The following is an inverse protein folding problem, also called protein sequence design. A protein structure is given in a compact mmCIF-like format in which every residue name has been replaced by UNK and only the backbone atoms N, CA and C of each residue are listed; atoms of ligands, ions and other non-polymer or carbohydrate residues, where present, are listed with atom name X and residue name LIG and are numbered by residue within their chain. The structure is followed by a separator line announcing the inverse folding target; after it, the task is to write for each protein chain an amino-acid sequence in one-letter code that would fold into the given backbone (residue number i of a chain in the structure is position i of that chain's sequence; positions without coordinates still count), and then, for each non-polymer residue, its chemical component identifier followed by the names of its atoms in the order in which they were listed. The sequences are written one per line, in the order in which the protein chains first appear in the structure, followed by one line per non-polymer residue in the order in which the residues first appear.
data_IF_655633822228
#
_entry.id   IF_655633822228
#
_cell.length_a   1.000
_cell.length_b   1.000
_cell.length_c   1.000
_cell.angle_alpha   90.00
_cell.angle_beta   90.00
_cell.angle_gamma   90.00
#
_symmetry.space_group_name_H-M   'P 1'
#
loop_
_entity.id
_entity.type
_entity.pdbx_description
1 polymer ?
#
# COMPACT_ATOMS: atom_id res chain seq x y z
N UNK A 1 8.09 22.78 32.83
CA UNK A 1 8.13 22.09 32.03
C UNK A 1 7.57 20.75 31.64
N UNK A 2 6.09 21.12 31.82
CA UNK A 2 5.09 19.96 31.44
C UNK A 2 4.33 19.72 30.98
N UNK A 3 3.97 20.72 30.39
CA UNK A 3 2.70 20.10 29.29
C UNK A 3 3.26 19.86 27.67
N UNK A 4 4.48 20.32 27.49
CA UNK A 4 5.19 19.83 26.01
C UNK A 4 4.99 18.29 26.11
N UNK A 5 6.13 17.77 27.17
CA UNK A 5 5.94 16.43 27.63
C UNK A 5 5.06 15.41 27.56
N UNK A 6 4.21 15.72 28.12
CA UNK A 6 2.58 15.32 28.20
C UNK A 6 1.55 15.32 26.75
N UNK A 7 1.81 16.22 25.93
CA UNK A 7 0.96 16.36 24.49
C UNK A 7 1.89 15.19 24.13
N UNK A 8 3.58 15.13 23.84
CA UNK A 8 4.03 14.51 23.27
C UNK A 8 3.68 13.06 23.26
N UNK A 9 3.87 12.34 24.93
CA UNK A 9 3.71 11.00 25.12
C UNK A 9 2.53 10.77 24.98
N UNK A 10 1.34 11.55 25.05
CA UNK A 10 0.10 11.11 24.32
C UNK A 10 -0.55 11.50 23.22
N UNK A 11 0.38 11.65 22.33
CA UNK A 11 0.14 11.49 20.53
C UNK A 11 1.25 10.30 20.48
N UNK A 12 2.13 10.13 21.15
CA UNK A 12 3.19 8.46 20.86
C UNK A 12 2.48 7.78 21.08
N UNK A 13 1.50 7.27 21.89
CA UNK A 13 0.14 6.47 23.12
C UNK A 13 -0.99 6.17 21.78
N UNK A 14 -1.22 6.94 21.75
CA UNK A 14 -2.66 7.43 20.81
C UNK A 14 -2.21 6.51 18.92
N UNK A 15 -0.67 7.47 18.78
CA UNK A 15 0.02 6.98 17.59
C UNK A 15 0.32 5.46 17.10
N UNK A 16 0.85 4.97 18.62
CA UNK A 16 1.20 3.20 19.10
C UNK A 16 -0.40 2.23 18.99
N UNK A 17 -1.45 2.87 19.58
CA UNK A 17 -2.61 2.36 19.35
C UNK A 17 -3.11 1.82 18.32
N UNK A 18 -3.37 3.05 17.68
CA UNK A 18 -3.01 3.17 15.88
C UNK A 18 -2.80 2.39 15.01
N UNK A 19 -1.42 2.24 14.66
CA UNK A 19 -0.77 1.35 14.52
C UNK A 19 -0.97 0.02 14.80
N UNK A 20 -0.77 -0.26 15.72
CA UNK A 20 -1.79 -1.93 16.48
C UNK A 20 -3.40 -2.07 15.36
N UNK A 21 -3.95 -1.17 15.98
CA UNK A 21 -5.45 -1.56 15.51
C UNK A 21 -5.58 -1.57 13.84
N UNK A 22 -5.07 -0.80 12.89
CA UNK A 22 -4.77 -0.35 11.60
C UNK A 22 -4.10 -2.21 11.56
N UNK A 23 -2.79 -2.36 12.37
CA UNK A 23 -2.53 -3.51 11.27
C UNK A 23 -2.74 -4.86 11.38
N UNK A 24 -3.58 -4.78 12.59
CA UNK A 24 -4.32 -6.35 12.80
C UNK A 24 -5.75 -5.98 11.94
N UNK A 25 -6.18 -4.95 11.83
CA UNK A 25 -7.15 -5.19 10.66
C UNK A 25 -7.03 -4.82 9.21
N UNK A 26 -6.08 -4.76 8.96
CA UNK A 26 -5.22 -5.37 7.53
C UNK A 26 -4.85 -6.01 7.52
N UNK A 27 -4.54 -7.06 8.58
CA UNK A 27 -4.23 -7.95 8.71
C UNK A 27 -4.94 -9.27 8.80
N UNK A 28 -5.93 -9.42 9.33
CA UNK A 28 -6.92 -10.34 9.25
C UNK A 28 -7.90 -10.02 7.79
N UNK A 29 -8.43 -9.07 7.30
CA UNK A 29 -9.45 -8.92 6.40
C UNK A 29 -8.56 -7.34 5.40
N UNK A 30 -7.66 -7.75 4.64
CA UNK A 30 -7.43 -6.87 3.73
C UNK A 30 -8.08 -6.54 2.65
N UNK A 31 -9.03 -7.46 2.24
CA UNK A 31 -9.70 -6.71 1.23
C UNK A 31 -10.90 -6.06 1.31
N UNK A 32 -11.63 -5.85 3.22
CA UNK A 32 -12.25 -4.82 3.05
C UNK A 32 -11.58 -3.59 3.61
N UNK A 33 -10.69 -3.74 4.33
CA UNK A 33 -9.67 -2.53 4.36
C UNK A 33 -9.38 -1.78 3.26
N UNK A 34 -9.12 -2.42 2.30
CA UNK A 34 -8.79 -1.82 1.01
C UNK A 34 -9.85 -1.14 0.05
N UNK A 35 -11.33 -2.20 0.43
CA UNK A 35 -12.69 -2.01 -0.44
C UNK A 35 -13.19 -0.26 0.49
N UNK A 36 -13.00 0.04 1.79
CA UNK A 36 -13.30 0.97 2.42
C UNK A 36 -12.35 1.95 2.33
N UNK A 37 -10.83 2.27 1.94
CA UNK A 37 -10.19 3.11 1.53
C UNK A 37 -10.46 3.49 0.56
N UNK A 38 -10.93 2.92 -0.72
CA UNK A 38 -11.36 3.34 -1.64
C UNK A 38 -12.71 3.71 -1.60
N UNK A 39 -13.63 3.81 -1.08
CA UNK A 39 -14.73 4.39 -0.83
C UNK A 39 -14.57 5.55 -0.17
N UNK A 40 -13.97 5.63 0.84
CA UNK A 40 -13.45 7.08 1.34
C UNK A 40 -13.09 7.67 0.37
N UNK A 41 -11.52 7.23 -0.27
CA UNK A 41 -11.15 8.19 -1.83
C UNK A 41 -11.94 8.61 -2.27
N UNK A 42 -13.17 7.55 -3.23
CA UNK A 42 -14.42 7.64 -3.68
C UNK A 42 -15.19 8.91 -3.42
N UNK A 43 -15.70 9.13 -2.54
CA UNK A 43 -16.38 9.61 -1.50
C UNK A 43 -16.29 11.05 -1.15
N UNK A 44 -15.23 11.30 -0.51
CA UNK A 44 -14.10 12.49 -0.94
C UNK A 44 -14.08 13.26 -2.54
N UNK A 45 -13.85 12.55 -3.22
CA UNK A 45 -13.91 13.00 -4.56
C UNK A 45 -15.22 13.46 -4.85
N UNK A 46 -16.16 13.08 -4.91
CA UNK A 46 -17.76 12.88 -4.60
C UNK A 46 -18.04 14.00 -3.80
N UNK A 47 -17.86 14.68 -2.65
CA UNK A 47 -17.90 15.78 -1.60
C UNK A 47 -17.22 16.93 -2.09
N UNK A 48 -16.39 16.85 -2.86
CA UNK A 48 -15.50 17.62 -3.04
C UNK A 48 -15.63 18.50 -4.34
N UNK A 49 -16.27 17.76 -5.76
CA UNK A 49 -17.02 17.86 -6.58
C UNK A 49 -18.25 18.46 -6.59
N UNK A 50 -18.74 18.04 -5.76
CA UNK A 50 -20.53 18.57 -4.81
C UNK A 50 -20.41 20.32 -4.21
N UNK A 51 -19.13 20.31 -4.18
CA UNK A 51 -18.84 21.63 -3.40
C UNK A 51 -18.32 22.36 -4.25
N UNK A 52 -17.55 22.25 -5.59
CA UNK A 52 -16.98 22.90 -6.40
C UNK A 52 -18.43 23.26 -7.18
N UNK A 53 -19.46 22.31 -7.31
CA UNK A 53 -20.43 22.64 -8.22
C UNK A 53 -21.40 23.42 -8.00
N UNK A 54 -21.43 23.78 -6.29
CA UNK A 54 -22.50 24.74 -5.37
C UNK A 54 -21.49 26.28 -5.77
N UNK A 55 -20.08 26.08 -6.00
CA UNK A 55 -19.36 27.32 -5.83
C UNK A 55 -19.17 27.84 -7.32
N UNK A 56 -19.61 26.70 -7.96
CA UNK A 56 -19.65 26.81 -9.51
C UNK A 56 -21.49 28.22 -9.93
N UNK A 57 -22.36 27.61 -9.06
CA UNK A 57 -23.68 28.19 -9.55
C UNK A 57 -23.91 29.23 -8.44
N UNK A 58 -23.11 29.46 -7.51
CA UNK A 58 -22.86 30.74 -6.92
C UNK A 58 -21.74 31.87 -7.70
N UNK A 59 -21.09 31.72 -8.66
CA UNK A 59 -19.90 32.96 -8.80
C UNK A 59 -20.65 32.77 -10.29
N UNK A 60 -21.48 32.05 -11.08
CA UNK A 60 -21.98 32.14 -12.11
C UNK A 60 -22.69 33.88 -12.44
N UNK A 61 -23.07 34.52 -11.28
CA UNK A 61 -23.50 36.23 -11.44
C UNK A 61 -22.09 37.02 -11.88
N UNK A 62 -20.65 36.80 -12.26
CA UNK A 62 -19.40 37.65 -12.65
C UNK A 62 -18.99 36.80 -13.30
N UNK A 63 -19.67 36.36 -14.59
CA UNK A 63 -18.71 35.76 -15.53
C UNK A 63 -18.03 34.37 -15.27
N UNK A 64 -17.52 33.40 -16.54
CA UNK A 64 -17.47 32.26 -16.80
C UNK A 64 -16.41 31.94 -15.27
N UNK A 65 -16.90 30.96 -14.12
CA UNK A 65 -16.73 30.45 -13.10
C UNK A 65 -15.61 29.66 -13.38
N UNK A 66 -14.39 29.50 -12.81
CA UNK A 66 -13.07 28.50 -13.60
C UNK A 66 -13.37 26.86 -12.59
N UNK A 67 -14.37 27.08 -11.31
CA UNK A 67 -14.97 26.11 -11.02
C UNK A 67 -15.45 24.82 -11.37
N UNK A 68 -16.16 25.30 -13.03
CA UNK A 68 -17.21 23.95 -13.19
C UNK A 68 -16.12 23.23 -13.82
N UNK A 69 -15.28 22.95 -14.43
CA UNK A 69 -14.58 21.69 -15.06
C UNK A 69 -13.60 20.96 -13.80
N UNK A 70 -13.26 21.82 -12.71
CA UNK A 70 -12.58 21.11 -11.63
C UNK A 70 -13.67 20.55 -11.19
N UNK A 71 -14.87 20.87 -10.86
CA UNK A 71 -15.91 19.55 -10.31
C UNK A 71 -16.54 18.57 -11.20
N UNK A 72 -16.38 19.08 -12.66
CA UNK A 72 -16.21 17.86 -13.49
C UNK A 72 -15.20 16.82 -13.46
N UNK A 73 -14.13 16.76 -13.13
CA UNK A 73 -13.22 16.53 -12.82
C UNK A 73 -12.99 15.39 -11.59
N UNK A 74 -13.38 16.06 -10.58
CA UNK A 74 -13.99 15.44 -9.50
C UNK A 74 -15.02 14.50 -9.53
N UNK A 75 -15.70 14.05 -10.29
CA UNK A 75 -16.98 13.80 -10.51
C UNK A 75 -16.25 11.89 -11.51
N UNK A 76 -16.20 12.82 -12.60
CA UNK A 76 -14.87 11.81 -13.13
C UNK A 76 -13.97 11.26 -13.03
N UNK A 77 -13.36 11.56 -12.12
CA UNK A 77 -12.31 11.28 -11.34
C UNK A 77 -12.71 9.77 -10.27
N UNK A 78 -13.78 10.41 -9.44
CA UNK A 78 -14.69 9.10 -8.94
C UNK A 78 -14.50 8.28 -9.62
N UNK A 79 -15.05 8.23 -10.60
CA UNK A 79 -16.01 7.18 -11.33
C UNK A 79 -15.02 6.26 -11.75
N UNK A 80 -13.93 6.55 -12.47
CA UNK A 80 -12.45 5.95 -12.85
C UNK A 80 -12.28 5.33 -11.82
N UNK A 81 -12.20 5.43 -10.51
CA UNK A 81 -11.34 4.88 -9.28
C UNK A 81 -12.34 3.63 -9.22
N UNK A 82 -13.60 4.43 -8.80
CA UNK A 82 -14.69 3.53 -8.75
C UNK A 82 -14.83 1.86 -9.67
N UNK A 83 -14.74 1.92 -11.04
CA UNK A 83 -14.22 1.34 -12.01
C UNK A 83 -13.71 0.72 -11.93
N UNK A 84 -12.28 1.27 -11.88
CA UNK A 84 -10.57 0.79 -11.97
C UNK A 84 -9.65 0.68 -11.10
N UNK A 85 -10.27 0.93 -9.80
CA UNK A 85 -9.44 0.63 -8.70
C UNK A 85 -8.78 -0.84 -8.69
N UNK A 86 -10.01 -1.99 -8.63
CA UNK A 86 -9.18 -3.72 -8.70
C UNK A 86 -8.44 -3.91 -9.65
N UNK A 87 -8.06 -3.62 -11.12
CA UNK A 87 -7.43 -3.62 -12.02
C UNK A 87 -6.28 -2.60 -12.25
N UNK A 88 -6.36 -1.48 -11.41
CA UNK A 88 -5.32 -0.82 -10.99
C UNK A 88 -4.74 -1.37 -9.93
N UNK A 89 -4.79 -1.55 -9.13
CA UNK A 89 -4.13 -2.29 -7.94
C UNK A 89 -3.55 -3.40 -8.42
N UNK A 90 -4.12 -4.28 -8.93
CA UNK A 90 -3.65 -5.29 -9.46
C UNK A 90 -2.66 -5.27 -10.64
N UNK A 91 -2.57 -4.45 -11.15
CA UNK A 91 -1.36 -3.69 -11.97
C UNK A 91 -0.20 -3.99 -11.71
N UNK A 92 0.18 -3.28 -10.38
CA UNK A 92 1.49 -3.45 -9.80
C UNK A 92 1.98 -4.79 -9.55
N UNK A 93 1.38 -6.24 -8.47
CA UNK A 93 1.77 -7.31 -8.45
C UNK A 93 2.58 -7.73 -10.04
N UNK A 94 1.05 -7.64 -11.19
CA UNK A 94 1.43 -8.09 -12.36
C UNK A 94 2.79 -7.81 -12.75
N UNK A 95 3.08 -6.47 -12.94
CA UNK A 95 4.67 -6.11 -13.31
C UNK A 95 5.62 -6.27 -12.61
N UNK A 96 5.58 -6.32 -11.27
CA UNK A 96 6.35 -7.14 -10.48
C UNK A 96 6.78 -8.67 -10.60
N UNK A 97 5.46 -9.20 -11.46
CA UNK A 97 6.00 -11.08 -11.34
C UNK A 97 6.13 -10.69 -12.49
N UNK A 98 6.44 -10.12 -13.65
CA UNK A 98 6.79 -10.13 -14.94
C UNK A 98 8.39 -9.51 -14.88
N UNK A 99 8.52 -8.41 -13.97
CA UNK A 99 9.89 -8.92 -13.52
C UNK A 99 10.82 -9.96 -12.98
N UNK A 100 10.26 -10.40 -12.48
CA UNK A 100 10.52 -11.46 -11.14
C UNK A 100 10.55 -12.76 -12.34
N UNK A 101 9.92 -13.04 -13.24
CA UNK A 101 9.62 -14.11 -14.69
C UNK A 101 11.54 -13.63 -15.13
N UNK A 102 11.59 -12.47 -15.35
CA UNK A 102 12.97 -12.02 -16.65
C UNK A 102 14.09 -12.38 -16.24
N UNK A 103 14.13 -11.60 -14.49
CA UNK A 103 15.60 -11.60 -13.64
C UNK A 103 15.22 -13.04 -12.63
N UNK A 104 14.51 -13.83 -13.00
CA UNK A 104 14.37 -15.78 -12.92
C UNK A 104 15.01 -16.25 -13.87
N UNK A 105 14.98 -16.00 -15.06
CA UNK A 105 15.34 -16.56 -16.22
C UNK A 105 16.52 -16.28 -16.24
N UNK A 106 17.10 -15.06 -16.10
CA UNK A 106 18.23 -14.74 -16.64
C UNK A 106 19.32 -15.23 -15.32
N UNK A 107 18.59 -15.49 -14.16
CA UNK A 107 19.69 -16.17 -13.16
C UNK A 107 19.68 -17.97 -13.53
N UNK A 108 18.54 -18.02 -14.06
CA UNK A 108 18.32 -19.72 -14.72
C UNK A 108 19.69 -19.75 -15.56
N UNK A 109 19.72 -19.49 -16.91
CA UNK A 109 20.45 -19.58 -17.38
C UNK A 109 21.88 -19.54 -17.29
N UNK A 110 22.20 -17.89 -16.32
CA UNK A 110 23.20 -18.10 -15.53
C UNK A 110 23.62 -19.46 -14.89
N UNK A 111 22.47 -20.02 -14.31
CA UNK A 111 23.19 -21.42 -13.69
C UNK A 111 23.37 -22.45 -14.60
N UNK A 112 23.04 -22.50 -15.63
CA UNK A 112 23.72 -23.95 -16.63
C UNK A 112 24.64 -23.07 -16.96
N UNK A 113 24.87 -22.16 -17.46
CA UNK A 113 26.25 -21.75 -17.65
C UNK A 113 27.17 -21.80 -16.41
N UNK A 114 27.34 -22.07 -15.55
CA UNK A 114 28.15 -22.61 -13.89
C UNK A 114 28.41 -23.77 -14.31
N UNK A 115 27.44 -24.69 -14.95
CA UNK A 115 28.05 -26.53 -14.87
C UNK A 115 29.27 -26.59 -15.73
N UNK A 116 29.67 -25.81 -16.35
CA UNK A 116 31.29 -25.85 -17.23
C UNK A 116 32.53 -25.80 -16.14
N UNK A 117 31.94 -25.40 -15.08
CA UNK A 117 33.03 -25.02 -13.81
C UNK A 117 33.03 -25.59 -12.89
N UNK A 118 33.96 -26.84 -12.78
CA UNK A 118 34.43 -28.02 -11.54
C UNK A 118 34.38 -27.36 -10.32
N UNK A 119 34.92 -26.21 -9.68
CA UNK A 119 34.89 -25.70 -8.64
C UNK A 119 33.25 -24.80 -7.86
N UNK A 120 32.48 -24.39 -9.04
CA UNK A 120 31.43 -23.92 -8.35
C UNK A 120 30.38 -24.18 -8.69
N UNK A 121 29.49 -24.45 -7.31
CA UNK A 121 28.64 -25.30 -7.23
C UNK A 121 26.92 -24.45 -7.88
N UNK A 122 27.00 -24.92 -8.76
CA UNK A 122 25.20 -24.47 -9.94
C UNK A 122 23.78 -24.83 -9.61
N UNK A 123 23.96 -25.41 -8.37
CA UNK A 123 22.63 -25.53 -7.96
C UNK A 123 21.43 -25.06 -7.36
N UNK A 124 22.26 -24.14 -5.96
CA UNK A 124 21.80 -23.43 -5.48
C UNK A 124 21.24 -21.90 -6.51
N UNK A 125 22.19 -21.62 -7.72
CA UNK A 125 21.50 -20.07 -8.58
C UNK A 125 20.38 -20.92 -9.15
N UNK A 126 20.23 -21.96 -10.04
CA UNK A 126 19.39 -22.64 -10.21
C UNK A 126 18.16 -22.75 -9.49
N UNK A 127 17.90 -23.24 -8.05
CA UNK A 127 16.63 -23.18 -7.59
C UNK A 127 16.42 -21.98 -6.95
N UNK A 128 17.17 -20.59 -7.11
CA UNK A 128 17.01 -19.84 -6.72
C UNK A 128 16.23 -18.77 -7.66
N UNK A 129 16.71 -19.07 -8.93
CA UNK A 129 16.11 -18.95 -10.45
C UNK A 129 14.56 -19.45 -10.50
N UNK A 130 14.46 -20.99 -9.96
CA UNK A 130 13.25 -21.76 -10.30
C UNK A 130 12.21 -20.61 -9.47
N UNK A 131 12.52 -20.62 -8.32
CA UNK A 131 11.65 -20.08 -6.81
C UNK A 131 11.24 -18.75 -7.57
N UNK A 132 11.80 -18.05 -8.34
CA UNK A 132 11.87 -16.62 -8.56
C UNK A 132 10.72 -16.84 -9.72
N UNK A 133 11.34 -17.45 -10.74
CA UNK A 133 9.91 -17.60 -11.57
C UNK A 133 8.79 -18.12 -11.18
N UNK A 134 8.50 -19.28 -10.27
CA UNK A 134 7.86 -19.56 -9.84
C UNK A 134 6.79 -18.68 -9.23
N UNK A 135 7.40 -18.05 -8.10
CA UNK A 135 7.03 -16.24 -7.47
C UNK A 135 5.94 -15.43 -8.80
N UNK A 136 6.98 -14.98 -9.64
CA UNK A 136 6.49 -14.25 -10.74
C UNK A 136 5.48 -14.63 -11.58
N UNK A 137 5.59 -16.05 -11.88
CA UNK A 137 4.40 -16.25 -12.32
C UNK A 137 3.40 -16.70 -11.32
N UNK A 138 3.27 -17.00 -10.43
CA UNK A 138 2.15 -16.71 -9.56
C UNK A 138 1.48 -15.25 -9.08
N UNK A 139 2.11 -13.97 -9.31
CA UNK A 139 2.44 -12.74 -9.25
C UNK A 139 1.21 -12.57 -10.36
N UNK A 140 1.96 -12.80 -11.99
CA UNK A 140 0.65 -12.90 -12.53
C UNK A 140 -0.39 -13.49 -13.02
N UNK A 141 -0.27 -14.59 -12.80
CA UNK A 141 -1.97 -15.43 -12.83
C UNK A 141 -3.38 -15.15 -11.50
N UNK A 142 -2.41 -14.57 -10.28
CA UNK A 142 -3.27 -14.42 -9.28
C UNK A 142 -2.54 -12.63 -8.75
N UNK A 143 -2.87 -11.71 -9.46
CA UNK A 143 -2.16 -10.19 -8.89
C UNK A 143 -2.93 -9.98 -7.84
N UNK A 144 -4.06 -9.84 -8.41
CA UNK A 144 -5.58 -9.15 -7.12
C UNK A 144 -4.87 -10.07 -5.66
N UNK A 145 -5.11 -11.08 -5.67
CA UNK A 145 -4.83 -12.26 -4.61
C UNK A 145 -3.04 -11.66 -4.26
N UNK A 146 -1.99 -11.29 -4.95
CA UNK A 146 -1.02 -11.20 -4.44
C UNK A 146 -0.60 -10.05 -3.71
N UNK A 147 -1.28 -8.58 -4.13
CA UNK A 147 -1.76 -7.60 -3.66
C UNK A 147 -2.33 -7.79 -2.04
N UNK A 148 -3.02 -8.41 -2.02
CA UNK A 148 -3.90 -8.96 -0.47
C UNK A 148 -2.77 -9.46 0.20
N UNK A 149 -1.82 -10.04 -0.39
CA UNK A 149 -0.70 -10.66 0.49
C UNK A 149 0.31 -9.89 1.05
N UNK A 150 0.35 -8.69 0.01
CA UNK A 150 1.14 -8.01 -0.04
C UNK A 150 0.76 -7.21 1.51
N UNK A 151 -0.41 -6.83 1.24
CA UNK A 151 -1.19 -6.12 2.47
C UNK A 151 -1.34 -6.66 3.70
N UNK A 152 -1.75 -7.96 3.86
CA UNK A 152 -1.73 -8.88 4.89
C UNK A 152 -0.05 -8.60 5.72
N UNK A 153 1.29 -8.81 4.82
CA UNK A 153 2.77 -8.52 5.29
C UNK A 153 2.63 -7.53 5.72
N UNK A 154 2.30 -6.17 5.18
CA UNK A 154 2.11 -4.72 5.48
C UNK A 154 1.38 -4.64 6.80
N UNK A 155 0.34 -5.32 7.30
CA UNK A 155 -0.78 -5.61 8.51
C UNK A 155 0.31 -5.62 9.65
N UNK A 156 1.27 -7.24 9.26
CA UNK A 156 1.80 -7.54 10.11
C UNK A 156 2.72 -6.56 10.79
N UNK A 157 3.67 -6.30 9.55
CA UNK A 157 4.58 -4.82 10.23
C UNK A 157 4.35 -3.76 10.60
N UNK A 158 3.32 -3.59 10.13
CA UNK A 158 2.23 -2.33 10.92
C UNK A 158 2.26 -2.22 12.68
N UNK A 159 1.37 -3.67 12.76
CA UNK A 159 1.48 -4.29 13.90
C UNK A 159 2.55 -4.09 14.98
N UNK A 160 3.81 -5.00 14.24
CA UNK A 160 4.81 -4.85 14.76
C UNK A 160 5.72 -3.41 15.56
N UNK A 161 5.41 -2.40 14.38
CA UNK A 161 6.21 -1.33 14.44
C UNK A 161 5.18 -0.59 15.81
N UNK A 162 4.38 -0.85 15.46
CA UNK A 162 3.32 0.40 17.17
C UNK A 162 3.53 -0.92 18.37
N UNK A 163 3.76 -2.07 18.07
CA UNK A 163 3.92 -2.89 19.47
C UNK A 163 5.49 -2.43 19.98
N UNK A 164 6.31 -1.95 19.06
CA UNK A 164 7.91 -1.53 19.32
C UNK A 164 8.05 0.22 19.48
N UNK A 165 6.82 0.67 19.19
CA UNK A 165 6.61 2.21 19.71
C UNK A 165 6.50 2.10 21.20
N UNK A 166 4.64 1.16 21.65
CA UNK A 166 4.52 1.13 22.76
C UNK A 166 5.31 0.67 23.59
N UNK A 167 6.58 -0.18 23.36
CA UNK A 167 7.54 -0.76 24.55
C UNK A 167 8.26 0.15 24.87
N UNK A 168 8.61 1.10 23.37
CA UNK A 168 9.61 2.27 23.46
C UNK A 168 9.33 3.16 24.73
N UNK A 169 7.95 3.54 24.64
CA UNK A 169 7.22 4.45 25.54
C UNK A 169 7.48 3.66 27.25
N UNK A 170 6.96 2.72 27.06
CA UNK A 170 6.88 2.28 28.42
C UNK A 170 8.31 2.43 29.01
N UNK A 171 9.29 2.30 28.34
CA UNK A 171 11.09 2.27 28.51
C UNK A 171 11.14 3.25 28.86
N UNK A 172 10.85 4.62 28.41
CA UNK A 172 11.29 6.27 28.45
C UNK A 172 10.75 6.49 29.70
N UNK A 173 9.27 6.03 30.03
CA UNK A 173 8.28 6.81 31.12
C UNK A 173 9.04 5.80 32.66
N UNK A 174 9.75 4.69 31.97
CA UNK A 174 10.51 4.25 33.33
C UNK A 174 11.72 4.65 33.46
N UNK A 175 12.74 5.30 32.63
CA UNK A 175 13.68 5.97 32.37
C UNK A 175 13.99 7.27 33.29
N UNK A 176 12.90 8.16 33.15
CA UNK A 176 12.35 9.13 33.92
C UNK A 176 11.84 9.49 35.44
N UNK A 177 11.62 7.93 36.36
CA UNK A 177 11.04 8.22 37.71
C UNK A 177 13.13 7.48 38.17
#
# INVERSE_FOLDING_TARGET
MTSMFKSIQRHALLRSIAYILLGIAIFLEPNKVSQTILYLIVGYNVVMGVFNLISSIKNKQNGYSSSTPVAIFYFIFALILFLFAKPLVASLPFFLGLMCVIGGGVRLSQSLGLRQYVNVNWLPMFIYGAITIGAGVLLMVFPFSSAMMFFRFFGVVLTLAGISELVAFIRFRNFDM
#
